data_IF_983844880947
#
_entry.id   IF_983844880947
#
_cell.length_a   1.000
_cell.length_b   1.000
_cell.length_c   1.000
_cell.angle_alpha   90.00
_cell.angle_beta   90.00
_cell.angle_gamma   90.00
#
_symmetry.space_group_name_H-M   'P 1'
#
loop_
_entity.id
_entity.type
_entity.pdbx_description
1 polymer ?
#
# COMPACT_ATOMS: atom_id res chain seq x y z
N UNK A 1 -8.28 -1.13 -22.45
CA UNK A 1 -6.58 -1.27 -22.04
C UNK A 1 -6.30 -0.07 -20.95
N UNK A 2 -7.13 0.37 -20.19
CA UNK A 2 -6.54 1.64 -19.22
C UNK A 2 -5.16 1.61 -18.71
N UNK A 3 -4.13 1.77 -19.30
CA UNK A 3 -3.03 2.53 -19.19
C UNK A 3 -3.20 3.56 -18.34
N UNK A 4 -3.18 3.87 -16.89
CA UNK A 4 -3.17 5.44 -16.31
C UNK A 4 -1.90 5.85 -16.40
N UNK A 5 -1.74 6.73 -17.09
CA UNK A 5 -0.43 7.60 -17.25
C UNK A 5 0.17 8.04 -16.64
N UNK A 6 1.17 8.14 -15.81
CA UNK A 6 1.91 9.22 -15.60
C UNK A 6 1.46 9.47 -13.98
N UNK A 7 2.33 9.20 -13.11
CA UNK A 7 2.17 9.39 -11.55
C UNK A 7 3.62 10.16 -11.50
N UNK A 8 3.59 11.68 -11.94
CA UNK A 8 4.96 12.45 -11.13
C UNK A 8 4.40 12.06 -9.37
N UNK A 9 4.59 11.18 -8.96
CA UNK A 9 4.57 10.16 -7.52
C UNK A 9 5.43 11.05 -6.73
N UNK A 10 4.78 11.69 -5.77
CA UNK A 10 6.01 11.92 -4.82
C UNK A 10 6.39 10.72 -4.10
N UNK A 11 7.92 10.99 -3.66
CA UNK A 11 8.63 9.02 -3.87
C UNK A 11 7.80 8.05 -2.58
N UNK A 12 6.79 8.43 -2.22
CA UNK A 12 6.30 8.04 -0.97
C UNK A 12 5.40 7.15 -1.17
N UNK A 13 4.82 7.32 -2.45
CA UNK A 13 3.52 6.89 -3.30
C UNK A 13 3.63 5.81 -4.06
N UNK A 14 5.28 5.77 -4.34
CA UNK A 14 5.02 4.71 -5.41
C UNK A 14 4.80 3.52 -5.13
N UNK A 15 4.63 2.50 -6.34
CA UNK A 15 4.32 1.27 -6.34
C UNK A 15 6.00 0.53 -6.73
N UNK A 16 5.98 -0.80 -5.68
CA UNK A 16 7.41 -1.56 -6.11
C UNK A 16 7.46 -1.77 -7.47
N UNK A 17 6.46 -2.54 -7.76
CA UNK A 17 6.61 -3.14 -9.54
C UNK A 17 6.90 -1.97 -10.66
N UNK A 18 6.63 -0.53 -10.36
CA UNK A 18 6.93 0.88 -11.30
C UNK A 18 8.27 0.82 -10.63
N UNK A 19 8.79 0.55 -9.73
CA UNK A 19 10.68 0.83 -9.07
C UNK A 19 11.34 -0.09 -10.01
N UNK A 20 10.70 -1.47 -9.95
CA UNK A 20 11.65 -2.46 -10.17
C UNK A 20 11.48 -2.71 -11.73
N UNK A 21 10.22 -2.50 -12.32
CA UNK A 21 10.04 -3.56 -13.64
C UNK A 21 9.54 -2.20 -14.56
N UNK A 22 9.15 -1.07 -13.78
CA UNK A 22 8.84 -0.06 -15.12
C UNK A 22 6.85 -0.47 -15.45
N UNK A 23 6.56 -1.30 -14.70
CA UNK A 23 4.99 -1.72 -15.21
C UNK A 23 4.34 -2.22 -13.73
N UNK A 24 2.80 -2.00 -13.75
CA UNK A 24 1.65 -2.17 -12.62
C UNK A 24 0.78 -2.57 -13.60
N UNK A 25 -0.17 -3.27 -12.50
CA UNK A 25 -1.23 -3.34 -12.34
C UNK A 25 -2.10 -2.37 -11.85
N UNK A 26 -3.65 -1.35 -12.56
CA UNK A 26 -4.15 -0.89 -11.87
C UNK A 26 -5.03 -1.20 -10.79
N UNK A 27 -5.32 -2.29 -10.58
CA UNK A 27 -6.09 -2.55 -9.01
C UNK A 27 -5.30 -2.78 -7.94
N UNK A 28 -3.62 -3.32 -8.40
CA UNK A 28 -2.85 -3.71 -7.37
C UNK A 28 -2.18 -2.40 -7.02
N UNK A 29 -2.10 -1.27 -7.84
CA UNK A 29 -1.41 -0.05 -7.74
C UNK A 29 -2.07 0.52 -6.93
N UNK A 30 -3.82 0.50 -6.92
CA UNK A 30 -5.09 1.19 -6.10
C UNK A 30 -4.91 0.68 -4.90
N UNK A 31 -4.69 -0.42 -4.42
CA UNK A 31 -4.61 -1.49 -3.24
C UNK A 31 -3.54 -1.08 -2.39
N UNK A 32 -2.09 -1.12 -3.09
CA UNK A 32 -0.83 -0.41 -2.44
C UNK A 32 -1.25 0.99 -2.14
N UNK A 33 -1.81 2.06 -3.05
CA UNK A 33 -1.79 3.69 -2.62
C UNK A 33 -3.24 3.97 -1.67
N UNK A 34 -3.99 2.93 -1.20
CA UNK A 34 -4.70 2.59 -0.25
C UNK A 34 -3.82 2.20 1.14
N UNK A 35 -3.15 1.16 1.14
CA UNK A 35 -2.59 1.01 2.18
C UNK A 35 -1.76 1.95 2.52
N UNK A 36 -1.37 2.80 1.86
CA UNK A 36 -0.46 3.88 1.88
C UNK A 36 -1.27 4.93 2.85
N UNK A 37 -2.23 5.39 2.04
CA UNK A 37 -3.54 6.76 2.35
C UNK A 37 -3.81 5.98 4.01
N UNK A 38 -4.45 4.90 4.31
CA UNK A 38 -4.61 4.58 5.66
C UNK A 38 -3.81 4.70 6.95
N UNK A 39 -2.08 3.72 6.45
CA UNK A 39 -1.21 4.51 7.36
C UNK A 39 -1.14 5.83 7.61
N UNK A 40 -0.92 7.01 6.66
CA UNK A 40 -0.69 8.08 6.22
C UNK A 40 -1.94 8.90 7.37
N UNK A 41 -2.86 8.36 7.12
CA UNK A 41 -4.36 8.86 8.14
C UNK A 41 -4.03 8.69 9.69
N UNK A 42 -3.83 7.32 10.17
CA UNK A 42 -3.72 6.89 11.46
C UNK A 42 -2.09 7.18 11.89
N UNK A 43 -1.30 7.49 11.19
CA UNK A 43 0.50 7.38 12.10
C UNK A 43 0.91 9.13 11.61
N UNK A 44 -0.12 9.84 10.81
CA UNK A 44 0.41 11.32 9.92
C UNK A 44 2.14 10.88 9.33
N UNK A 45 2.72 10.15 8.73
CA UNK A 45 4.07 9.96 8.49
C UNK A 45 3.67 9.09 7.60
N UNK A 46 4.64 9.01 6.38
CA UNK A 46 4.63 8.01 5.53
C UNK A 46 5.27 6.35 5.76
N UNK A 47 4.87 5.48 5.37
CA UNK A 47 5.64 4.27 5.85
C UNK A 47 7.15 3.63 5.26
N UNK A 48 7.29 4.83 4.49
CA UNK A 48 8.82 4.16 3.37
C UNK A 48 9.50 5.89 3.11
N UNK A 49 10.69 5.57 3.40
CA UNK A 49 11.31 7.15 3.09
C UNK A 49 12.17 7.14 2.26
N UNK A 50 12.35 5.22 1.13
CA UNK A 50 13.28 5.88 0.50
C UNK A 50 12.67 4.47 -0.54
N UNK A 51 13.04 4.66 -1.69
CA UNK A 51 12.51 3.38 -2.88
C UNK A 51 13.51 2.10 -2.59
N UNK A 52 14.77 2.24 -1.89
CA UNK A 52 15.14 0.87 -1.19
C UNK A 52 14.02 0.32 -0.31
N UNK A 53 13.78 1.48 0.85
CA UNK A 53 12.28 0.94 1.80
C UNK A 53 11.47 0.37 1.23
N UNK A 54 10.84 1.03 0.11
CA UNK A 54 9.47 0.22 -0.54
C UNK A 54 9.87 -0.92 -1.10
N UNK A 55 11.19 -1.52 -1.75
CA UNK A 55 11.64 -2.56 -2.66
C UNK A 55 12.12 -3.43 -1.67
N UNK A 56 12.76 -3.30 0.08
CA UNK A 56 13.44 -4.07 0.14
C UNK A 56 12.37 -4.25 1.46
N UNK A 57 11.65 -3.82 2.34
CA UNK A 57 11.24 -4.03 3.74
C UNK A 57 9.45 -3.48 3.56
N UNK A 58 8.50 -3.90 3.44
CA UNK A 58 7.23 -3.67 4.21
C UNK A 58 6.64 -4.56 5.35
N UNK A 59 8.00 -4.90 6.42
CA UNK A 59 7.42 -5.59 7.23
C UNK A 59 7.93 -5.20 8.33
N UNK A 60 8.50 -3.64 8.41
CA UNK A 60 8.90 -2.59 9.50
C UNK A 60 7.95 -1.39 9.91
N UNK A 61 6.80 -1.69 9.90
CA UNK A 61 5.58 -0.60 9.61
C UNK A 61 5.58 -0.67 11.14
N UNK A 62 5.76 0.69 11.65
CA UNK A 62 5.68 0.93 12.98
C UNK A 62 3.65 0.87 12.98
N UNK A 63 3.61 -0.14 13.85
CA UNK A 63 1.80 0.25 14.39
C UNK A 63 1.97 0.13 15.92
N UNK A 64 1.44 0.74 16.42
CA UNK A 64 1.06 1.12 18.15
C UNK A 64 0.13 0.31 18.16
N UNK A 65 -0.08 -0.19 19.97
CA UNK A 65 -0.59 -1.02 20.32
C UNK A 65 -2.22 -0.77 20.53
N UNK A 66 -2.21 -0.31 19.97
CA UNK A 66 -3.88 0.80 20.28
C UNK A 66 -4.56 0.63 18.38
N UNK A 67 -4.11 0.04 17.87
CA UNK A 67 -4.18 -0.07 16.41
C UNK A 67 -5.31 -1.55 16.45
N UNK A 68 -6.42 -1.75 15.83
CA UNK A 68 -7.18 -2.73 15.29
C UNK A 68 -6.68 -3.61 14.38
N UNK A 69 -6.05 -4.80 15.50
CA UNK A 69 -5.38 -6.26 14.76
C UNK A 69 -5.91 -6.40 13.13
N UNK A 70 -7.37 -6.16 12.77
CA UNK A 70 -7.80 -6.67 11.69
C UNK A 70 -7.44 -5.30 11.37
N UNK A 71 -7.72 -4.00 11.63
CA UNK A 71 -6.70 -3.08 10.48
C UNK A 71 -5.83 -3.50 9.84
N UNK A 72 -4.92 -3.66 11.11
CA UNK A 72 -2.88 -3.74 11.13
C UNK A 72 -3.25 -4.53 9.96
N UNK A 73 -3.54 -5.76 10.23
CA UNK A 73 -3.53 -7.10 9.33
C UNK A 73 -3.67 -6.44 7.40
N UNK A 74 -4.85 -6.10 7.86
CA UNK A 74 -5.41 -5.26 6.24
C UNK A 74 -4.54 -4.50 5.69
N UNK A 75 -3.73 -3.73 6.69
CA UNK A 75 -2.87 -2.52 5.85
C UNK A 75 -1.38 -3.27 5.47
N UNK A 76 -1.58 -3.71 5.74
CA UNK A 76 0.03 -4.70 5.74
C UNK A 76 -0.19 -5.85 4.80
N UNK A 77 -0.96 -6.31 4.27
CA UNK A 77 -0.95 -6.64 3.38
C UNK A 77 -1.46 -6.33 2.21
N UNK A 78 -1.78 -5.09 2.10
CA UNK A 78 -2.29 -4.13 0.92
C UNK A 78 -1.04 -3.51 0.49
N UNK A 79 -0.02 -3.59 1.65
CA UNK A 79 1.74 -2.75 1.26
C UNK A 79 2.48 -4.33 1.33
N UNK A 80 1.91 -5.12 0.74
CA UNK A 80 2.62 -6.43 -0.16
C UNK A 80 3.42 -5.89 -1.20
N UNK A 81 4.96 -6.04 -1.27
CA UNK A 81 5.22 -6.25 -2.33
C UNK A 81 4.98 -6.79 -3.17
N UNK A 82 4.99 -7.97 -3.50
CA UNK A 82 4.09 -8.39 -4.71
C UNK A 82 2.87 -8.32 -5.30
N UNK A 83 2.60 -7.54 -6.24
CA UNK A 83 1.53 -7.08 -6.44
C UNK A 83 0.20 -8.00 -6.45
N UNK A 84 0.37 -9.20 -7.02
CA UNK A 84 -0.85 -10.54 -6.83
C UNK A 84 -1.11 -10.92 -5.85
N UNK A 85 -0.41 -10.45 -4.66
CA UNK A 85 -0.39 -11.27 -2.75
C UNK A 85 -1.44 -10.01 -2.52
N UNK A 86 -1.69 -8.82 -3.24
CA UNK A 86 -2.78 -7.63 -2.42
C UNK A 86 -3.59 -8.40 -2.56
N UNK A 87 -4.86 -7.95 -1.32
CA UNK A 87 -6.00 -8.12 -1.52
C UNK A 87 -7.04 -7.86 -2.56
N UNK A 88 -7.51 -7.74 -3.49
CA UNK A 88 -8.73 -7.65 -4.27
C UNK A 88 -9.46 -6.22 -3.69
N UNK A 89 -9.66 -5.59 -4.44
CA UNK A 89 -10.57 -3.97 -4.00
C UNK A 89 -11.58 -4.31 -3.39
N UNK A 90 -12.26 -4.91 -4.09
CA UNK A 90 -13.98 -5.22 -3.29
C UNK A 90 -13.89 -6.43 -2.10
N UNK A 91 -12.68 -7.18 -1.67
CA UNK A 91 -12.42 -7.42 -0.45
C UNK A 91 -12.71 -6.59 0.94
N UNK A 92 -11.61 -5.25 0.21
CA UNK A 92 -11.12 -4.42 1.30
C UNK A 92 -12.83 -3.81 1.67
N UNK A 93 -13.53 -3.06 0.98
CA UNK A 93 -14.85 -2.47 0.81
C UNK A 93 -15.39 -2.93 1.49
N UNK A 94 -15.41 -4.45 2.05
CA UNK A 94 -16.46 -5.18 3.03
C UNK A 94 -15.63 -5.34 4.07
N UNK A 95 -14.42 -4.57 4.58
CA UNK A 95 -14.36 -4.80 6.09
C UNK A 95 -15.20 -4.66 6.91
N UNK A 96 -15.44 -4.71 7.90
CA UNK A 96 -16.02 -3.98 9.09
C UNK A 96 -15.58 -2.80 9.79
N UNK A 97 -14.27 -2.29 9.86
CA UNK A 97 -13.80 -1.21 10.28
C UNK A 97 -14.19 -0.32 10.03
N UNK A 98 -14.23 -0.53 8.18
CA UNK A 98 -14.07 0.81 7.22
C UNK A 98 -15.95 0.94 7.48
N UNK A 99 -16.99 0.69 8.52
CA UNK A 99 -18.16 0.76 8.58
C UNK A 99 -18.35 1.83 10.01
#
# INVERSE_FOLDING_TARGET
MALFLFVKGTLEIMVPEWILEKRHNGEQACVWTLGISLYFLLFQQYPFRSKADIINDCSQLLFTSSTDEQAYRTMRQCLNRIGYRRPKLNNLLQLSWLR
#
